data_IF_334703100416
#
_entry.id   IF_334703100416
#
_cell.length_a   1.000
_cell.length_b   1.000
_cell.length_c   1.000
_cell.angle_alpha   90.00
_cell.angle_beta   90.00
_cell.angle_gamma   90.00
#
_symmetry.space_group_name_H-M   'P 1'
#
loop_
_entity.id
_entity.type
_entity.pdbx_description
1 polymer ?
#
# COMPACT_ATOMS: atom_id res chain seq x y z
N UNK A 1 -6.97 3.33 -25.62
CA UNK A 1 -7.32 3.89 -24.49
C UNK A 1 -7.47 3.08 -23.29
N UNK A 2 -6.95 3.41 -22.15
CA UNK A 2 -7.46 2.27 -20.38
C UNK A 2 -8.60 2.74 -20.39
N UNK A 3 -9.87 1.58 -20.23
CA UNK A 3 -10.93 1.97 -19.49
C UNK A 3 -10.61 2.75 -18.23
N UNK A 4 -11.07 3.69 -17.70
CA UNK A 4 -11.15 4.15 -16.37
C UNK A 4 -11.49 2.64 -15.61
N UNK A 5 -10.57 2.37 -14.62
CA UNK A 5 -11.25 1.57 -14.13
C UNK A 5 -11.26 1.82 -12.77
N UNK A 6 -12.85 1.27 -12.23
CA UNK A 6 -13.31 2.05 -11.25
C UNK A 6 -12.79 2.05 -9.84
N UNK A 7 -13.37 2.87 -8.96
CA UNK A 7 -12.84 2.94 -7.32
C UNK A 7 -12.75 1.60 -6.91
N UNK A 8 -14.05 0.33 -7.24
CA UNK A 8 -14.12 -0.65 -6.73
C UNK A 8 -13.53 -1.80 -7.00
N UNK A 9 -12.87 -1.70 -8.29
CA UNK A 9 -11.88 -2.81 -9.30
C UNK A 9 -10.48 -2.39 -8.57
N UNK A 10 -9.90 -1.17 -8.74
CA UNK A 10 -8.78 -0.90 -8.10
C UNK A 10 -8.83 -1.48 -6.60
N UNK A 11 -9.94 -1.29 -5.80
CA UNK A 11 -9.58 -1.74 -4.41
C UNK A 11 -9.77 -3.23 -4.47
N UNK A 12 -10.31 -4.01 -5.19
CA UNK A 12 -10.39 -5.59 -5.20
C UNK A 12 -9.14 -5.92 -5.76
N UNK A 13 -8.56 -5.38 -6.58
CA UNK A 13 -6.61 -5.58 -6.74
C UNK A 13 -5.81 -5.59 -5.47
N UNK A 14 -6.36 -4.89 -4.61
CA UNK A 14 -5.20 -4.26 -3.52
C UNK A 14 -5.64 -5.88 -2.80
N UNK A 15 -6.44 -6.42 -2.62
CA UNK A 15 -6.29 -7.96 -1.86
C UNK A 15 -5.42 -8.80 -2.48
N UNK A 16 -4.48 -9.10 -2.10
CA UNK A 16 -3.36 -9.93 -2.48
C UNK A 16 -2.02 -10.20 -2.08
N UNK A 17 -0.93 -11.00 -3.02
CA UNK A 17 0.05 -10.69 -2.67
C UNK A 17 0.76 -10.65 -3.71
N UNK A 18 1.84 -9.04 -3.68
CA UNK A 18 2.46 -9.10 -4.88
C UNK A 18 4.42 -9.35 -4.56
N UNK A 19 5.04 -9.35 -5.77
CA UNK A 19 6.23 -9.55 -5.78
C UNK A 19 7.24 -8.62 -6.41
N UNK A 20 7.85 -7.74 -5.36
CA UNK A 20 8.76 -6.66 -5.49
C UNK A 20 9.75 -7.01 -5.02
N UNK A 21 11.17 -6.30 -5.84
CA UNK A 21 12.51 -6.34 -6.44
C UNK A 21 12.80 -5.51 -5.32
N UNK A 22 13.52 -5.56 -3.99
CA UNK A 22 14.30 -4.70 -2.84
C UNK A 22 15.20 -4.10 -3.33
N UNK A 23 15.52 -3.21 -3.21
CA UNK A 23 16.89 -2.56 -3.85
C UNK A 23 17.75 -2.92 -2.60
N UNK A 24 19.06 -2.73 -2.61
CA UNK A 24 19.64 -2.88 -1.51
C UNK A 24 19.97 -1.45 -0.86
N UNK A 25 20.73 -1.64 0.24
CA UNK A 25 20.43 -0.17 1.14
C UNK A 25 19.32 0.27 1.26
N UNK A 26 17.71 -0.34 1.67
CA UNK A 26 16.66 -0.07 1.68
C UNK A 26 15.73 -1.00 2.92
N UNK A 27 15.62 -0.42 4.17
CA UNK A 27 14.52 -2.08 5.18
C UNK A 27 13.50 -1.89 3.91
N UNK A 28 12.92 -2.92 4.67
CA UNK A 28 11.60 -3.63 4.58
C UNK A 28 10.42 -2.44 5.01
N UNK A 29 10.69 -1.60 6.09
CA UNK A 29 9.92 -0.68 6.93
C UNK A 29 9.78 0.58 5.40
N UNK A 30 10.82 1.21 5.17
CA UNK A 30 10.89 2.01 3.95
C UNK A 30 10.14 1.32 2.76
N UNK A 31 10.42 0.16 2.21
CA UNK A 31 9.86 -0.18 1.16
C UNK A 31 8.30 0.10 0.98
N UNK A 32 7.90 -0.70 2.37
CA UNK A 32 6.40 -0.83 2.42
C UNK A 32 5.84 0.74 2.61
N UNK A 33 6.72 2.01 3.46
CA UNK A 33 5.83 2.75 3.11
C UNK A 33 5.84 3.35 1.39
N UNK A 34 6.96 3.13 1.27
CA UNK A 34 6.91 3.53 -0.91
C UNK A 34 5.87 3.14 -0.86
N UNK A 35 5.79 1.69 -1.23
CA UNK A 35 5.02 1.32 -1.64
C UNK A 35 3.25 1.63 -1.16
N UNK A 36 3.01 1.72 -0.18
CA UNK A 36 1.50 2.74 0.00
C UNK A 36 1.77 4.16 0.01
N UNK A 37 2.45 4.93 -0.38
CA UNK A 37 2.64 6.10 -0.70
C UNK A 37 2.55 5.91 -2.72
N UNK A 38 2.99 5.19 -3.21
CA UNK A 38 2.57 5.49 -4.46
C UNK A 38 1.32 4.49 -4.76
N UNK A 39 0.97 3.28 -4.16
CA UNK A 39 -0.45 3.12 -4.26
C UNK A 39 -1.23 4.19 -4.33
N UNK A 40 -1.30 4.93 -3.34
CA UNK A 40 -2.21 5.48 -2.89
C UNK A 40 -2.26 6.98 -4.34
N UNK A 41 -1.19 7.06 -3.99
CA UNK A 41 -1.15 8.27 -5.22
C UNK A 41 -1.44 7.85 -6.80
N UNK A 42 -1.14 6.89 -6.98
CA UNK A 42 -1.58 6.11 -8.75
C UNK A 42 -2.91 5.79 -8.90
N UNK A 43 -3.42 5.33 -7.45
CA UNK A 43 -4.73 4.81 -7.45
C UNK A 43 -5.75 6.29 -6.96
N UNK A 44 -5.52 7.21 -6.31
CA UNK A 44 -5.92 8.12 -6.47
C UNK A 44 -5.82 9.30 -7.89
N UNK A 45 -4.89 9.16 -8.52
CA UNK A 45 -4.37 9.57 -10.08
C UNK A 45 -5.41 9.32 -11.01
N UNK A 46 -5.96 7.94 -10.82
CA UNK A 46 -7.29 7.20 -12.17
C UNK A 46 -8.32 6.73 -11.31
N UNK A 47 -9.02 7.84 -10.35
CA UNK A 47 -10.13 7.46 -10.06
C UNK A 47 -10.53 9.20 -9.86
N UNK A 48 -10.06 9.85 -10.60
CA UNK A 48 -10.78 11.21 -11.12
C UNK A 48 -11.35 11.22 -12.66
N UNK A 49 -12.60 12.25 -12.32
CA UNK A 49 -13.07 12.77 -11.72
C UNK A 49 -14.32 11.79 -10.65
N UNK A 50 -14.27 12.06 -9.80
CA UNK A 50 -15.47 11.43 -8.64
C UNK A 50 -16.48 11.74 -8.72
N UNK A 51 -17.36 11.06 -8.78
CA UNK A 51 -19.06 10.90 -9.23
C UNK A 51 -19.81 11.13 -7.21
N UNK A 52 -19.98 12.17 -7.49
CA UNK A 52 -21.13 12.54 -6.31
C UNK A 52 -22.49 12.11 -6.62
N UNK A 53 -22.80 11.11 -5.83
CA UNK A 53 -24.31 10.85 -5.89
C UNK A 53 -25.41 12.08 -5.77
N UNK A 54 -26.09 12.19 -6.51
CA UNK A 54 -27.66 13.16 -6.22
C UNK A 54 -28.22 12.21 -5.08
N UNK A 55 -29.19 13.55 -4.20
CA UNK A 55 -30.25 13.45 -3.23
C UNK A 55 -30.86 13.89 -3.64
N UNK A 56 -31.84 13.31 -3.45
CA UNK A 56 -33.77 14.32 -3.48
C UNK A 56 -33.94 14.99 -2.19
N UNK A 57 -34.05 16.15 -2.09
CA UNK A 57 -34.00 16.80 -0.71
C UNK A 57 -35.54 17.78 -0.82
N UNK A 58 -36.55 17.78 0.18
CA UNK A 58 -37.48 17.93 0.12
C UNK A 58 -37.91 20.13 -0.08
N UNK A 59 -38.42 20.37 -1.60
CA UNK A 59 -38.37 21.79 -1.52
C UNK A 59 -39.25 22.52 -0.37
N UNK A 60 -39.02 22.99 0.58
CA UNK A 60 -40.02 23.87 1.76
C UNK A 60 -40.42 25.04 1.72
N UNK A 61 -41.84 25.20 1.30
CA UNK A 61 -42.05 26.79 1.06
C UNK A 61 -43.20 27.08 2.20
N UNK A 62 -43.81 28.46 2.59
CA UNK A 62 -44.28 28.50 3.30
C UNK A 62 -45.89 28.49 3.02
N UNK A 63 -47.01 27.76 4.08
CA UNK A 63 -48.26 27.75 3.20
C UNK A 63 -49.29 29.02 3.34
N UNK A 64 -50.09 29.23 2.36
CA UNK A 64 -49.86 30.66 1.88
C UNK A 64 -51.34 31.36 3.14
N UNK A 65 -51.87 30.60 3.65
CA UNK A 65 -52.72 31.18 5.15
C UNK A 65 -51.65 30.83 6.07
N UNK A 66 -51.53 29.65 6.61
CA UNK A 66 -50.84 29.44 7.99
C UNK A 66 -49.49 29.34 7.85
N UNK A 67 -49.09 30.16 7.13
CA UNK A 67 -47.35 29.95 6.73
C UNK A 67 -46.45 28.82 7.72
N UNK A 68 -46.98 27.71 7.41
CA UNK A 68 -46.59 26.71 8.74
C UNK A 68 -45.43 26.03 7.22
N UNK A 69 -44.73 25.34 7.33
CA UNK A 69 -43.49 24.78 6.51
C UNK A 69 -43.81 23.88 5.67
N UNK A 70 -44.59 23.67 4.89
CA UNK A 70 -45.11 22.50 3.49
C UNK A 70 -43.91 22.04 2.53
N UNK A 71 -44.08 20.88 2.01
CA UNK A 71 -43.21 20.22 1.26
C UNK A 71 -44.15 20.29 -0.03
N UNK A 72 -43.33 21.17 -1.31
CA UNK A 72 -43.63 21.36 -2.00
C UNK A 72 -43.66 20.37 -3.34
N UNK A 73 -42.19 20.10 -3.41
CA UNK A 73 -41.48 19.03 -4.38
C UNK A 73 -40.26 18.25 -4.08
N UNK A 74 -39.70 18.16 -4.82
CA UNK A 74 -38.20 17.28 -4.22
C UNK A 74 -37.47 18.04 -5.74
N UNK A 75 -36.35 18.26 -5.14
CA UNK A 75 -35.12 19.03 -5.75
C UNK A 75 -33.91 17.80 -5.79
N UNK A 76 -33.28 17.64 -6.85
CA UNK A 76 -31.91 16.60 -7.14
C UNK A 76 -30.92 17.64 -6.67
N UNK A 77 -30.10 17.11 -6.02
CA UNK A 77 -28.64 17.88 -5.56
C UNK A 77 -27.73 17.04 -5.28
N UNK A 78 -26.60 17.50 -5.18
CA UNK A 78 -25.41 16.89 -5.26
C UNK A 78 -25.08 16.25 -3.82
N UNK A 79 -24.94 15.33 -3.62
CA UNK A 79 -25.07 14.56 -1.71
C UNK A 79 -23.38 15.37 -1.59
N UNK A 80 -23.19 16.31 -1.13
CA UNK A 80 -22.42 17.25 -0.83
C UNK A 80 -21.54 16.10 0.87
N UNK A 81 -22.37 15.41 1.50
CA UNK A 81 -21.32 14.44 2.35
C UNK A 81 -20.57 13.45 1.97
N UNK A 82 -20.85 13.20 0.65
CA UNK A 82 -20.07 12.55 0.19
C UNK A 82 -19.12 13.38 -0.89
N UNK A 83 -18.84 14.51 -0.73
CA UNK A 83 -17.93 15.27 -1.56
C UNK A 83 -16.54 14.84 -1.15
N UNK A 84 -15.05 15.23 -1.73
CA UNK A 84 -14.02 14.40 -1.88
C UNK A 84 -13.26 15.68 -0.86
N UNK A 85 -13.60 17.09 -0.86
CA UNK A 85 -13.54 18.16 0.19
C UNK A 85 -14.04 17.49 1.68
N UNK A 86 -14.90 16.58 1.89
CA UNK A 86 -15.57 16.50 3.14
C UNK A 86 -14.80 15.13 3.55
N UNK A 87 -15.00 14.03 2.62
CA UNK A 87 -14.90 12.53 3.08
C UNK A 87 -13.09 12.45 2.65
N UNK A 88 -12.41 12.79 1.94
CA UNK A 88 -10.99 13.02 1.64
C UNK A 88 -11.13 12.12 0.06
N UNK A 89 -9.97 11.51 -0.12
CA UNK A 89 -9.44 11.05 -1.54
C UNK A 89 -9.92 9.80 -1.14
N UNK A 90 -10.54 8.93 -2.06
CA UNK A 90 -10.94 7.43 -2.10
C UNK A 90 -9.63 6.47 -1.37
N UNK A 91 -8.09 6.59 -1.80
CA UNK A 91 -7.54 6.13 -0.92
C UNK A 91 -6.87 6.48 -0.14
N UNK A 92 -7.01 6.26 1.14
CA UNK A 92 -5.83 6.57 2.35
C UNK A 92 -5.05 5.33 2.19
N UNK A 93 -3.49 5.89 3.28
CA UNK A 93 -2.84 5.39 3.73
C UNK A 93 -3.03 4.38 4.46
N UNK A 94 -4.24 4.64 5.22
CA UNK A 94 -4.53 3.74 6.50
C UNK A 94 -5.32 2.59 6.09
N UNK A 95 -5.87 2.87 5.43
CA UNK A 95 -6.66 2.21 4.09
C UNK A 95 -5.98 0.92 3.69
N UNK A 96 -4.68 1.01 3.46
CA UNK A 96 -3.61 -0.25 3.07
C UNK A 96 -2.75 -0.51 3.78
N UNK A 97 -3.04 -1.93 4.36
CA UNK A 97 -1.90 -2.43 5.10
C UNK A 97 -1.23 -3.42 4.36
N UNK A 98 -0.07 -3.50 4.16
CA UNK A 98 1.03 -4.40 3.69
C UNK A 98 2.14 -5.26 4.61
N UNK A 99 1.93 -6.44 4.72
CA UNK A 99 2.53 -7.64 5.44
C UNK A 99 3.99 -8.27 4.52
N UNK A 100 5.22 -8.41 5.44
CA UNK A 100 6.29 -8.92 4.51
C UNK A 100 5.84 -10.47 4.82
N UNK A 101 6.40 -11.36 3.84
CA UNK A 101 6.56 -12.93 3.98
C UNK A 101 7.37 -13.20 4.86
N UNK A 102 9.16 -12.94 4.44
CA UNK A 102 10.13 -12.60 5.55
C UNK A 102 10.82 -11.80 5.57
N UNK A 103 11.86 -11.44 6.70
CA UNK A 103 12.31 -10.43 6.76
C UNK A 103 14.03 -10.35 5.78
N UNK A 104 14.07 -9.50 4.86
CA UNK A 104 15.47 -8.99 4.59
C UNK A 104 16.36 -8.16 5.15
N UNK A 105 17.53 -8.01 5.53
CA UNK A 105 18.05 -7.28 6.12
C UNK A 105 18.12 -6.18 5.28
N UNK A 106 18.45 -4.42 5.40
CA UNK A 106 18.99 -3.72 4.82
C UNK A 106 19.76 -3.83 3.89
N UNK A 107 20.97 -4.46 4.05
CA UNK A 107 22.30 -5.04 3.21
C UNK A 107 22.02 -5.91 2.03
N UNK A 108 21.15 -6.26 2.29
CA UNK A 108 20.20 -7.84 0.96
C UNK A 108 19.30 -6.51 -0.37
N UNK A 109 19.65 -7.76 -1.26
CA UNK A 109 18.71 -7.32 -2.38
C UNK A 109 17.48 -8.43 -2.90
N UNK A 110 16.94 -8.53 -3.43
CA UNK A 110 16.40 -9.41 -4.21
C UNK A 110 14.97 -9.19 -4.45
N UNK A 111 14.33 -10.53 -4.20
CA UNK A 111 12.68 -10.73 -4.53
C UNK A 111 12.38 -10.62 -3.42
N UNK A 112 10.77 -9.35 -2.60
CA UNK A 112 10.38 -10.00 -1.65
C UNK A 112 8.83 -10.30 -1.73
N UNK A 113 8.47 -10.99 -0.80
CA UNK A 113 6.83 -11.56 -1.20
C UNK A 113 6.49 -10.60 -0.10
N UNK A 114 5.28 -9.70 -0.68
CA UNK A 114 4.15 -8.67 0.01
C UNK A 114 2.80 -8.92 0.33
N UNK A 115 1.92 -9.21 1.33
CA UNK A 115 0.59 -9.42 1.08
C UNK A 115 0.05 -7.93 1.39
N UNK A 116 -1.30 -7.71 0.56
CA UNK A 116 -1.57 -6.41 0.28
C UNK A 116 -3.00 -6.92 1.23
N UNK A 117 -3.33 -6.00 2.07
CA UNK A 117 -4.66 -6.47 2.62
C UNK A 117 -5.41 -7.54 3.16
N UNK A 118 -5.95 -8.23 2.89
CA UNK A 118 -6.90 -9.54 3.02
C UNK A 118 -5.84 -10.75 2.32
N UNK A 119 -4.86 -10.06 1.39
CA UNK A 119 -3.35 -10.81 0.82
C UNK A 119 -2.58 -11.27 2.17
N UNK A 120 -2.79 -11.05 3.48
CA UNK A 120 -1.96 -10.82 4.59
C UNK A 120 -2.25 -12.63 5.13
N UNK A 121 -3.11 -12.81 5.30
CA UNK A 121 -4.27 -14.60 5.67
C UNK A 121 -3.39 -15.66 4.37
N UNK A 122 -3.11 -15.35 3.76
CA UNK A 122 -2.72 -15.88 2.31
C UNK A 122 -1.09 -16.17 3.08
N UNK A 123 -0.18 -15.34 3.44
CA UNK A 123 1.06 -15.19 3.48
C UNK A 123 1.49 -16.00 4.59
N UNK A 124 0.03 -16.40 5.73
CA UNK A 124 0.36 -17.24 6.83
C UNK A 124 0.45 -18.63 6.10
N UNK A 125 -0.63 -18.89 5.56
CA UNK A 125 -0.35 -20.13 4.54
C UNK A 125 0.44 -20.54 3.91
N UNK A 126 1.28 -19.88 3.09
CA UNK A 126 2.73 -19.07 2.42
C UNK A 126 3.68 -20.00 3.35
N UNK A 127 3.61 -19.05 4.95
CA UNK A 127 4.71 -19.46 5.91
C UNK A 127 4.88 -20.83 5.79
N UNK A 128 3.73 -21.58 5.89
CA UNK A 128 3.69 -23.04 6.22
C UNK A 128 3.69 -23.85 5.62
N UNK A 129 4.15 -23.50 4.02
CA UNK A 129 4.49 -24.47 2.92
C UNK A 129 5.95 -24.51 2.86
N UNK A 130 6.76 -25.75 2.46
CA UNK A 130 7.83 -25.80 2.11
C UNK A 130 8.55 -24.78 0.94
N UNK A 131 9.07 -23.78 1.19
CA UNK A 131 9.27 -23.09 -0.49
C UNK A 131 10.97 -23.08 -0.60
N UNK A 132 11.59 -23.13 -1.73
CA UNK A 132 13.17 -23.11 -2.05
C UNK A 132 13.41 -21.64 -2.68
N UNK A 133 14.63 -21.28 -1.55
CA UNK A 133 14.84 -19.87 -1.81
C UNK A 133 16.28 -20.00 -2.23
N UNK A 134 16.34 -19.30 -3.26
CA UNK A 134 17.99 -19.27 -4.06
C UNK A 134 18.66 -17.95 -3.33
N UNK A 135 19.89 -18.05 -3.05
CA UNK A 135 20.71 -16.68 -2.80
C UNK A 135 21.70 -16.58 -3.03
N UNK A 136 22.43 -15.19 -3.76
CA UNK A 136 23.78 -15.33 -4.52
C UNK A 136 24.17 -14.57 -3.26
N UNK A 137 25.20 -15.11 -2.71
CA UNK A 137 26.31 -14.39 -1.61
C UNK A 137 27.34 -13.99 -1.77
N UNK A 138 28.16 -12.89 -1.86
CA UNK A 138 29.22 -12.22 -1.52
C UNK A 138 29.55 -12.45 -0.82
N UNK A 139 30.99 -13.03 -0.27
CA UNK A 139 31.99 -13.05 0.88
C UNK A 139 33.04 -12.11 0.87
N UNK A 140 33.88 -11.93 1.75
CA UNK A 140 35.21 -11.07 1.74
C UNK A 140 35.61 -11.96 2.83
N UNK A 141 36.85 -12.90 2.46
CA UNK A 141 37.80 -13.81 3.33
C UNK A 141 38.69 -12.61 3.74
N UNK A 142 39.07 -13.22 5.39
CA UNK A 142 40.26 -12.50 5.74
C UNK A 142 40.16 -10.75 6.87
N UNK A 143 38.69 -10.98 6.53
CA UNK A 143 37.97 -9.69 6.87
C UNK A 143 36.80 -9.57 8.31
N UNK A 144 36.92 -9.93 9.67
CA UNK A 144 36.10 -9.88 10.19
C UNK A 144 35.31 -8.48 10.72
N UNK A 145 34.14 -8.08 11.03
CA UNK A 145 33.49 -7.04 11.57
C UNK A 145 32.77 -7.29 12.73
N UNK A 146 32.70 -6.61 13.42
CA UNK A 146 31.06 -6.66 14.71
C UNK A 146 29.82 -6.61 13.86
N UNK A 147 29.46 -7.95 14.69
CA UNK A 147 28.14 -9.08 14.07
C UNK A 147 28.02 -8.82 12.62
N UNK A 148 29.58 -9.13 12.47
CA UNK A 148 29.39 -9.98 10.91
C UNK A 148 28.42 -8.82 9.57
N UNK A 149 28.49 -7.52 10.03
CA UNK A 149 27.66 -6.66 9.30
C UNK A 149 28.55 -6.22 8.17
N UNK A 150 27.96 -6.37 7.01
CA UNK A 150 28.91 -6.02 5.89
C UNK A 150 29.66 -4.29 5.78
N UNK A 151 28.79 -3.27 6.40
CA UNK A 151 29.55 -1.85 7.10
C UNK A 151 29.75 -2.52 8.37
N UNK A 152 30.04 -2.94 8.92
CA UNK A 152 30.19 -2.54 10.38
C UNK A 152 31.38 -2.56 10.19
N UNK A 153 32.39 -1.92 11.69
CA UNK A 153 33.63 -1.25 12.15
C UNK A 153 34.33 -3.32 12.39
N UNK A 154 35.67 -3.00 11.29
CA UNK A 154 36.09 -3.92 11.33
C UNK A 154 37.44 -4.32 12.74
N UNK A 155 37.21 -5.30 13.20
CA UNK A 155 37.60 -6.37 14.54
C UNK A 155 38.39 -7.60 14.28
N UNK A 156 38.50 -7.69 13.31
CA UNK A 156 39.67 -8.30 13.07
C UNK A 156 40.28 -8.76 11.39
N UNK A 157 41.39 -8.19 11.01
CA UNK A 157 41.93 -8.96 9.67
C UNK A 157 43.34 -9.86 10.08
N UNK A 158 43.12 -10.92 9.32
CA UNK A 158 43.83 -11.90 9.01
C UNK A 158 44.56 -12.06 7.48
N UNK A 159 45.37 -12.77 7.28
CA UNK A 159 45.57 -13.60 5.47
C UNK A 159 45.33 -14.91 5.64
N UNK A 160 44.84 -14.89 4.31
CA UNK A 160 44.00 -16.11 3.78
C UNK A 160 44.48 -16.40 2.72
N UNK A 161 45.66 -15.62 1.80
CA UNK A 161 46.31 -16.59 0.52
C UNK A 161 46.83 -17.59 0.35
N UNK A 162 46.82 -18.25 1.69
CA UNK A 162 47.31 -19.63 1.71
C UNK A 162 46.01 -21.04 1.86
N UNK A 163 44.75 -20.03 1.69
CA UNK A 163 43.73 -20.77 1.49
C UNK A 163 43.48 -20.95 0.38
N UNK A 164 43.39 -22.27 -0.46
CA UNK A 164 43.19 -23.52 -1.68
C UNK A 164 41.92 -24.08 -1.52
#
# INVERSE_FOLDING_TARGET
MRVGATVTDIWRSLHGIVCVHKPRDMSLTALRLRLINAICEDANKRCLPIEIPEIEMPVVEPHPISQAPIIVGLRKQPNYSSHPLVVGKPFRKEDIQIEELDYQQPASSGLCLFGINNGRDMLESLRDRIWVNEYVLKGQLGRGTVQNKIRGKVNRECDYGRVS
#
